data_IF_947643518647
#
_entry.id   IF_947643518647
#
_cell.length_a   1.000
_cell.length_b   1.000
_cell.length_c   1.000
_cell.angle_alpha   90.00
_cell.angle_beta   90.00
_cell.angle_gamma   90.00
#
_symmetry.space_group_name_H-M   'P 1'
#
loop_
_entity.id
_entity.type
_entity.pdbx_description
1 polymer ?
#
# COMPACT_ATOMS: atom_id res chain seq x y z
N UNK A 1 -57.46 -33.24 -45.47
CA UNK A 1 -58.31 -32.02 -45.44
C UNK A 1 -57.21 -30.71 -44.97
N UNK A 2 -57.22 -29.90 -46.72
CA UNK A 2 -57.19 -28.20 -46.27
C UNK A 2 -55.64 -27.87 -45.16
N UNK A 3 -55.08 -27.04 -45.62
CA UNK A 3 -55.06 -25.75 -46.52
C UNK A 3 -53.82 -24.64 -45.86
N UNK A 4 -52.51 -24.26 -47.03
CA UNK A 4 -52.34 -22.79 -47.27
C UNK A 4 -52.16 -22.28 -46.42
N UNK A 5 -51.20 -21.73 -45.88
CA UNK A 5 -50.55 -20.54 -47.10
C UNK A 5 -49.44 -19.33 -46.05
N UNK A 6 -48.27 -19.47 -46.22
CA UNK A 6 -47.73 -18.16 -46.82
C UNK A 6 -47.63 -17.15 -46.10
N UNK A 7 -46.27 -16.94 -45.18
CA UNK A 7 -45.52 -15.47 -45.42
C UNK A 7 -46.38 -14.30 -44.64
N UNK A 8 -45.64 -13.85 -43.60
CA UNK A 8 -45.75 -12.05 -43.55
C UNK A 8 -44.52 -11.41 -42.70
N UNK A 9 -43.62 -11.55 -43.03
CA UNK A 9 -42.39 -10.77 -42.78
C UNK A 9 -43.30 -8.67 -42.74
N UNK A 10 -43.23 -8.53 -41.29
CA UNK A 10 -43.76 -7.32 -41.40
C UNK A 10 -42.47 -6.33 -41.00
N UNK A 11 -42.48 -5.85 -42.25
CA UNK A 11 -40.91 -4.63 -42.11
C UNK A 11 -41.68 -3.29 -41.60
N UNK A 12 -41.43 -3.18 -40.33
CA UNK A 12 -42.02 -1.98 -39.68
C UNK A 12 -40.88 -0.40 -40.06
N UNK A 13 -41.14 -0.20 -41.41
CA UNK A 13 -40.62 1.22 -42.22
C UNK A 13 -41.33 2.15 -41.65
N UNK A 14 -40.35 2.56 -40.70
CA UNK A 14 -41.77 4.39 -40.04
C UNK A 14 -40.48 5.37 -40.82
N UNK A 15 -40.60 6.16 -41.83
CA UNK A 15 -40.23 6.96 -42.29
C UNK A 15 -40.46 8.06 -41.77
N UNK A 16 -40.00 9.27 -40.86
CA UNK A 16 -40.29 10.28 -40.32
C UNK A 16 -38.91 11.65 -40.99
N UNK A 17 -39.63 12.65 -41.40
CA UNK A 17 -38.98 13.40 -42.34
C UNK A 17 -37.48 14.29 -41.85
N UNK A 18 -37.03 14.63 -42.68
CA UNK A 18 -35.78 15.62 -42.73
C UNK A 18 -36.64 16.77 -42.20
N UNK A 19 -35.39 17.70 -40.87
CA UNK A 19 -35.45 18.92 -41.52
C UNK A 19 -34.35 18.84 -40.74
N UNK A 20 -33.76 20.31 -41.10
CA UNK A 20 -33.00 20.48 -41.61
C UNK A 20 -31.36 21.42 -40.41
N UNK A 21 -30.03 21.20 -40.61
CA UNK A 21 -29.36 22.25 -40.25
C UNK A 21 -29.25 22.91 -38.97
N UNK A 22 -28.44 23.01 -37.56
CA UNK A 22 -27.64 24.16 -37.48
C UNK A 22 -26.17 22.97 -36.93
N UNK A 23 -25.24 23.85 -37.29
CA UNK A 23 -23.75 23.05 -36.80
C UNK A 23 -23.68 23.80 -35.07
N UNK A 24 -23.10 22.96 -34.78
CA UNK A 24 -22.58 23.69 -33.23
C UNK A 24 -21.93 22.98 -32.46
N UNK A 25 -20.41 23.16 -31.70
CA UNK A 25 -19.34 22.11 -31.24
C UNK A 25 -20.56 21.73 -30.22
N UNK A 26 -20.08 20.76 -29.27
CA UNK A 26 -18.88 20.78 -28.39
C UNK A 26 -18.80 19.02 -27.83
N UNK A 27 -18.11 18.18 -28.00
CA UNK A 27 -17.56 17.24 -27.54
C UNK A 27 -15.85 17.07 -27.26
N UNK A 28 -16.29 18.04 -26.14
CA UNK A 28 -14.66 17.81 -25.09
C UNK A 28 -15.45 18.36 -23.67
N UNK A 29 -15.76 16.80 -22.80
CA UNK A 29 -14.88 17.23 -21.50
C UNK A 29 -15.11 15.80 -20.91
N UNK A 30 -14.70 14.76 -21.00
CA UNK A 30 -15.17 13.45 -19.81
C UNK A 30 -13.48 12.73 -19.80
N UNK A 31 -12.41 12.99 -20.59
CA UNK A 31 -11.31 11.51 -20.87
C UNK A 31 -10.05 12.81 -20.21
N UNK A 32 -9.64 13.22 -18.92
CA UNK A 32 -7.81 13.39 -18.91
C UNK A 32 -7.68 12.74 -16.83
N UNK A 33 -8.64 13.22 -16.00
CA UNK A 33 -8.28 13.05 -15.00
C UNK A 33 -7.83 12.23 -14.22
N UNK A 34 -8.39 10.50 -14.63
CA UNK A 34 -7.94 9.36 -14.08
C UNK A 34 -6.20 9.28 -14.44
N UNK A 35 -5.53 9.85 -15.38
CA UNK A 35 -4.17 9.47 -15.29
C UNK A 35 -3.11 9.65 -14.28
N UNK A 36 -3.63 10.96 -13.91
CA UNK A 36 -2.81 11.44 -12.65
C UNK A 36 -2.67 11.10 -11.51
N UNK A 37 -4.36 10.91 -11.13
CA UNK A 37 -4.31 10.50 -9.74
C UNK A 37 -3.16 8.82 -9.57
N UNK A 38 -3.18 7.70 -10.46
CA UNK A 38 -2.33 6.85 -10.49
C UNK A 38 -1.00 7.05 -10.13
N UNK A 39 -0.04 8.38 -10.89
CA UNK A 39 1.00 8.80 -10.66
C UNK A 39 1.17 9.44 -9.26
N UNK A 40 0.27 10.40 -8.81
CA UNK A 40 0.29 10.75 -7.43
C UNK A 40 0.18 9.56 -6.55
N UNK A 41 -0.41 9.02 -6.59
CA UNK A 41 -0.90 8.16 -5.26
C UNK A 41 0.55 6.93 -5.26
N UNK A 42 1.30 6.74 -6.48
CA UNK A 42 2.25 6.04 -6.50
C UNK A 42 3.39 6.58 -6.21
N UNK A 43 3.90 8.06 -6.36
CA UNK A 43 4.71 8.71 -5.44
C UNK A 43 4.65 9.10 -3.74
N UNK A 44 3.47 8.63 -3.48
CA UNK A 44 3.48 8.67 -2.09
C UNK A 44 3.18 7.64 -1.89
N UNK A 45 2.48 6.52 -2.13
CA UNK A 45 3.26 4.72 -1.79
C UNK A 45 4.36 4.84 -1.55
N UNK A 46 5.37 5.13 -2.77
CA UNK A 46 6.74 5.33 -2.82
C UNK A 46 7.51 5.70 -0.96
N UNK A 47 6.70 7.07 -0.75
CA UNK A 47 7.07 8.12 0.26
C UNK A 47 6.96 7.57 1.38
N UNK A 48 5.83 6.69 1.57
CA UNK A 48 5.32 6.21 2.66
C UNK A 48 6.32 4.96 2.83
N UNK A 49 6.36 3.85 2.35
CA UNK A 49 7.01 2.84 1.93
C UNK A 49 8.21 3.20 2.52
N UNK A 50 9.31 4.42 2.16
CA UNK A 50 10.44 5.00 2.97
C UNK A 50 10.41 5.14 4.25
N UNK A 51 9.22 5.62 4.94
CA UNK A 51 9.07 5.54 5.83
C UNK A 51 8.60 4.77 7.05
N UNK A 52 8.15 3.60 6.41
CA UNK A 52 7.82 2.54 7.42
C UNK A 52 8.99 1.51 7.63
N UNK A 53 9.42 1.66 6.11
CA UNK A 53 11.29 0.82 6.20
C UNK A 53 11.97 1.16 7.18
N UNK A 54 12.05 2.81 7.71
CA UNK A 54 12.83 3.35 8.36
C UNK A 54 12.08 3.30 9.83
N UNK A 55 10.87 3.20 9.79
CA UNK A 55 10.42 2.15 11.42
C UNK A 55 10.92 0.81 11.33
N UNK A 56 11.78 0.39 10.34
CA UNK A 56 11.43 -1.49 10.51
C UNK A 56 12.89 -1.67 11.40
N UNK A 57 12.72 -3.15 12.43
CA UNK A 57 13.79 -3.14 12.66
C UNK A 57 14.66 -3.99 11.77
N UNK A 58 16.15 -3.85 11.49
CA UNK A 58 16.84 -3.94 10.50
C UNK A 58 17.68 -5.18 11.67
N UNK A 59 17.59 -6.08 11.14
CA UNK A 59 18.55 -7.86 11.48
C UNK A 59 19.86 -7.13 11.26
N UNK A 60 20.72 -6.93 12.71
CA UNK A 60 21.98 -5.82 12.48
C UNK A 60 22.84 -7.45 12.24
N UNK A 61 23.37 -7.89 10.75
CA UNK A 61 23.91 -8.39 10.22
C UNK A 61 25.72 -7.85 11.04
N UNK A 62 26.30 -9.05 11.41
CA UNK A 62 27.10 -8.35 11.82
C UNK A 62 28.73 -8.26 11.42
N UNK A 63 28.49 -7.64 10.41
CA UNK A 63 29.78 -6.72 9.47
C UNK A 63 30.32 -5.58 10.29
N UNK A 64 30.09 -5.44 11.21
CA UNK A 64 30.55 -3.97 11.81
C UNK A 64 31.02 -4.58 13.22
N UNK A 65 31.38 -5.73 13.74
CA UNK A 65 32.71 -5.39 14.85
C UNK A 65 33.58 -5.07 14.70
N UNK A 66 34.36 -4.33 13.88
CA UNK A 66 35.27 -3.71 13.68
C UNK A 66 35.41 -2.01 13.69
N UNK A 67 34.45 -1.53 14.56
CA UNK A 67 34.63 -0.14 15.42
C UNK A 67 35.33 -0.71 16.19
N UNK A 68 36.95 -1.11 16.45
CA UNK A 68 37.72 -1.04 17.44
C UNK A 68 37.56 0.26 18.02
N UNK A 69 37.73 0.92 19.11
CA UNK A 69 37.51 2.08 19.48
C UNK A 69 38.66 2.22 19.72
N UNK A 70 39.50 3.02 18.58
CA UNK A 70 41.01 3.77 18.50
C UNK A 70 40.59 5.02 19.57
N UNK A 71 40.80 4.84 20.90
CA UNK A 71 40.79 5.68 22.01
C UNK A 71 42.51 6.45 21.52
N UNK A 72 41.96 7.37 20.96
CA UNK A 72 42.97 8.64 20.87
C UNK A 72 42.47 9.91 20.76
N UNK A 73 41.94 10.33 21.81
CA UNK A 73 42.04 11.80 21.97
C UNK A 73 41.36 12.97 21.71
N UNK A 74 40.32 12.29 20.91
CA UNK A 74 38.74 13.59 21.03
C UNK A 74 38.18 13.48 22.19
N UNK A 75 38.11 14.47 22.79
CA UNK A 75 36.86 14.61 24.03
C UNK A 75 35.89 16.01 23.03
N UNK A 76 35.09 14.78 22.09
CA UNK A 76 34.28 15.35 21.12
C UNK A 76 32.93 14.92 21.57
N UNK A 77 32.37 15.92 21.66
CA UNK A 77 31.07 16.17 22.55
C UNK A 77 29.82 14.72 21.35
N UNK A 78 29.44 14.45 22.67
CA UNK A 78 28.09 13.03 22.24
C UNK A 78 27.35 14.10 21.64
N UNK A 79 27.28 15.05 20.40
CA UNK A 79 26.42 15.33 19.50
C UNK A 79 25.40 14.66 18.96
N UNK A 80 24.21 14.31 20.05
CA UNK A 80 23.31 14.07 19.42
C UNK A 80 23.01 13.43 18.40
N UNK A 81 23.20 11.89 18.12
CA UNK A 81 22.92 11.44 16.93
C UNK A 81 21.72 10.58 16.91
N UNK A 82 20.68 11.42 16.99
CA UNK A 82 19.40 10.64 16.28
C UNK A 82 18.95 10.46 17.59
N UNK A 83 17.50 11.50 18.49
CA UNK A 83 16.73 10.96 19.52
C UNK A 83 15.81 10.40 18.34
N UNK A 84 15.93 9.69 17.53
CA UNK A 84 14.80 8.85 16.93
C UNK A 84 15.35 6.89 17.48
N UNK A 85 14.45 7.29 18.77
CA UNK A 85 14.68 5.92 19.37
C UNK A 85 13.72 4.57 18.60
N UNK A 86 14.70 3.73 18.07
CA UNK A 86 13.79 3.17 17.07
C UNK A 86 12.83 2.24 17.97
N UNK A 87 11.68 2.12 17.67
CA UNK A 87 10.53 1.44 18.62
C UNK A 87 10.72 0.15 19.31
N UNK A 88 11.64 -0.58 19.18
CA UNK A 88 12.47 -2.10 18.85
C UNK A 88 13.35 -2.20 19.99
N UNK A 89 12.96 -2.08 21.24
CA UNK A 89 14.25 -1.58 21.96
C UNK A 89 14.68 -2.91 22.46
N UNK A 90 15.57 -3.29 22.54
CA UNK A 90 16.93 -4.28 23.16
C UNK A 90 17.29 -4.67 21.95
N UNK A 91 18.49 -5.99 21.79
CA UNK A 91 19.33 -6.73 21.31
C UNK A 91 18.71 -8.46 21.34
N UNK A 92 17.53 -8.37 20.70
CA UNK A 92 16.78 -9.80 20.21
C UNK A 92 17.01 -10.38 19.36
N UNK A 93 18.14 -9.92 19.03
CA UNK A 93 18.99 -10.85 17.87
C UNK A 93 19.50 -12.34 18.50
N UNK A 94 19.04 -12.53 19.80
CA UNK A 94 19.73 -14.47 20.09
C UNK A 94 18.50 -14.82 20.40
N UNK A 95 17.12 -13.90 20.39
CA UNK A 95 16.00 -14.79 20.72
C UNK A 95 15.31 -15.39 18.82
N UNK A 96 15.55 -16.70 19.21
CA UNK A 96 14.86 -17.47 17.66
C UNK A 96 13.70 -16.63 17.65
N UNK A 97 12.38 -16.56 18.13
CA UNK A 97 11.26 -16.48 17.78
C UNK A 97 10.84 -15.26 17.43
N UNK A 98 11.73 -14.00 17.72
CA UNK A 98 11.89 -12.37 17.54
C UNK A 98 12.97 -12.97 15.57
N UNK A 99 13.68 -13.48 15.84
CA UNK A 99 14.38 -13.74 14.66
C UNK A 99 13.76 -14.65 13.69
N UNK A 100 12.43 -15.44 13.67
CA UNK A 100 11.79 -15.89 12.98
C UNK A 100 10.91 -15.03 12.34
N UNK A 101 9.78 -14.12 13.55
CA UNK A 101 8.98 -12.92 13.29
C UNK A 101 9.77 -12.01 12.19
N UNK A 102 10.50 -11.41 12.32
CA UNK A 102 11.30 -10.27 12.35
C UNK A 102 11.73 -11.14 10.19
N UNK A 103 11.87 -12.13 10.43
CA UNK A 103 12.28 -13.00 8.96
C UNK A 103 11.12 -12.89 8.36
N UNK A 104 10.08 -13.48 8.79
CA UNK A 104 8.18 -13.77 8.01
C UNK A 104 8.12 -12.05 7.78
N UNK A 105 8.13 -11.27 8.28
CA UNK A 105 7.61 -9.99 8.42
C UNK A 105 9.06 -9.75 7.27
N UNK A 106 10.11 -9.56 7.30
CA UNK A 106 10.82 -9.10 6.16
C UNK A 106 10.27 -9.32 4.49
N UNK A 107 10.35 -10.79 5.37
CA UNK A 107 10.04 -11.20 3.75
C UNK A 107 8.82 -11.26 3.08
N UNK A 108 7.82 -10.93 3.61
CA UNK A 108 6.47 -9.47 3.29
C UNK A 108 6.61 -8.41 2.89
N UNK A 109 7.28 -8.19 3.25
CA UNK A 109 8.02 -6.82 2.54
C UNK A 109 9.01 -6.65 1.57
N UNK A 110 9.58 -7.68 1.36
CA UNK A 110 10.09 -8.36 -0.33
C UNK A 110 9.73 -7.84 -0.95
N UNK A 111 8.05 -8.92 -0.64
CA UNK A 111 7.53 -9.00 -2.06
C UNK A 111 6.74 -8.26 -2.49
N UNK A 112 6.79 -6.61 -1.27
CA UNK A 112 6.14 -5.44 -2.05
C UNK A 112 6.77 -4.61 -2.71
N UNK A 113 8.57 -5.04 -2.14
CA UNK A 113 9.24 -3.92 -3.13
C UNK A 113 9.40 -4.64 -4.40
N UNK A 114 9.49 -5.96 -4.57
CA UNK A 114 9.21 -6.42 -5.59
C UNK A 114 8.07 -6.42 -6.91
N UNK A 115 7.12 -5.27 -6.25
CA UNK A 115 5.94 -4.92 -7.03
C UNK A 115 4.89 -6.68 -6.99
N UNK A 116 4.87 -7.66 -6.46
CA UNK A 116 4.25 -8.87 -5.92
C UNK A 116 3.29 -8.74 -4.96
N UNK A 117 2.73 -7.56 -4.82
CA UNK A 117 1.67 -6.75 -4.30
C UNK A 117 0.17 -7.82 -3.68
N UNK A 118 0.21 -9.07 -4.52
CA UNK A 118 -0.93 -9.79 -4.18
C UNK A 118 -0.03 -10.86 -2.81
N UNK A 119 0.88 -11.17 -3.08
CA UNK A 119 1.60 -12.33 -2.37
C UNK A 119 2.55 -11.08 -0.99
N UNK A 120 2.60 -10.18 -1.59
CA UNK A 120 3.04 -9.44 -0.24
C UNK A 120 1.57 -9.05 0.68
N UNK A 121 0.35 -8.96 0.59
CA UNK A 121 -0.95 -8.87 1.24
C UNK A 121 -1.16 -10.23 1.97
N UNK A 122 -1.09 -11.23 0.79
CA UNK A 122 -1.18 -12.83 2.13
C UNK A 122 -0.19 -12.70 2.65
N UNK A 123 0.94 -12.74 2.56
CA UNK A 123 2.21 -12.87 3.54
C UNK A 123 2.13 -11.83 4.98
N UNK A 124 1.68 -10.40 4.86
CA UNK A 124 1.25 -9.68 5.74
C UNK A 124 0.19 -9.88 6.48
N UNK A 125 -1.28 -10.55 5.59
CA UNK A 125 -2.19 -10.68 6.27
C UNK A 125 -1.73 -12.59 7.33
N UNK A 126 -0.88 -13.40 7.41
CA UNK A 126 -0.70 -14.43 7.90
C UNK A 126 0.14 -14.12 8.54
N UNK A 127 1.37 -13.02 8.88
CA UNK A 127 2.26 -12.75 9.67
C UNK A 127 1.02 -11.65 10.86
N UNK A 128 -0.14 -11.11 10.50
CA UNK A 128 -0.60 -11.08 11.68
C UNK A 128 -1.45 -11.79 12.35
N UNK A 129 -1.87 -13.23 11.67
CA UNK A 129 -2.39 -13.92 12.28
C UNK A 129 -1.52 -14.43 12.93
N UNK A 130 -0.40 -14.98 12.68
CA UNK A 130 0.84 -15.86 13.21
C UNK A 130 1.48 -15.53 14.24
N UNK A 131 1.47 -13.67 14.37
CA UNK A 131 2.33 -12.95 15.35
C UNK A 131 1.81 -11.69 16.10
N UNK A 132 -0.21 -12.04 16.22
CA UNK A 132 -0.87 -10.84 16.58
C UNK A 132 0.00 -10.46 17.86
N UNK A 133 0.68 -10.95 18.76
CA UNK A 133 1.35 -10.20 20.19
C UNK A 133 2.51 -8.92 19.32
N UNK A 134 3.43 -9.33 18.08
CA UNK A 134 4.16 -8.90 18.00
C UNK A 134 3.79 -6.88 18.00
N UNK A 135 5.31 -6.50 18.46
CA UNK A 135 4.98 -4.82 18.25
C UNK A 135 5.04 -4.24 16.40
N UNK A 136 5.61 -5.43 15.66
CA UNK A 136 5.11 -4.98 14.40
C UNK A 136 3.91 -5.43 13.73
N UNK A 137 3.26 -5.73 14.32
CA UNK A 137 1.64 -5.96 13.77
C UNK A 137 0.99 -4.34 12.94
N UNK A 138 1.11 -3.65 14.10
CA UNK A 138 0.47 -2.02 13.37
C UNK A 138 1.81 -1.65 12.18
N UNK A 139 2.76 -1.90 12.11
CA UNK A 139 3.70 -1.72 10.57
C UNK A 139 3.12 -2.76 9.66
N UNK A 140 2.44 -4.25 10.18
CA UNK A 140 2.64 -4.97 9.03
C UNK A 140 0.72 -4.47 8.21
N UNK A 141 -0.21 -4.17 8.96
CA UNK A 141 -1.45 -3.91 8.85
C UNK A 141 -1.46 -2.62 8.25
N UNK A 142 -0.37 -1.72 8.37
CA UNK A 142 -0.09 -0.23 7.83
C UNK A 142 -0.26 -0.79 5.85
N UNK A 143 1.35 -1.85 6.44
CA UNK A 143 2.01 -2.24 5.01
C UNK A 143 0.65 -3.08 3.99
N UNK A 144 0.35 -3.63 4.63
CA UNK A 144 -1.35 -4.34 4.21
C UNK A 144 -2.63 -3.43 3.54
N UNK A 145 -2.72 -2.62 3.93
CA UNK A 145 -3.55 -1.24 3.53
C UNK A 145 -3.05 -1.04 2.49
N UNK A 146 -1.26 -0.38 2.59
CA UNK A 146 -0.81 0.04 1.39
C UNK A 146 -1.01 -0.88 -0.01
N UNK A 147 -0.25 -2.04 0.28
CA UNK A 147 -0.65 -2.80 -0.80
C UNK A 147 -1.75 -3.40 -1.49
N UNK A 148 -2.31 -3.36 -0.87
CA UNK A 148 -3.94 -3.53 -1.20
C UNK A 148 -4.64 -2.74 -2.27
N UNK A 149 -4.02 -1.48 -1.38
CA UNK A 149 -4.10 0.02 -2.60
C UNK A 149 -3.46 -0.13 -3.71
N UNK A 150 -2.32 -0.80 -3.69
CA UNK A 150 -1.32 -0.53 -5.06
C UNK A 150 -1.68 -1.58 -5.64
N UNK A 151 -2.52 -2.75 -4.81
CA UNK A 151 -3.59 -3.99 -6.01
C UNK A 151 -4.68 -3.34 -7.23
N UNK A 152 -5.23 -1.55 -6.27
CA UNK A 152 -6.30 -1.41 -6.66
C UNK A 152 -7.71 -1.92 -5.55
N UNK A 153 -7.12 -2.52 -4.95
CA UNK A 153 -8.33 -3.26 -4.12
C UNK A 153 -8.94 -1.76 -2.90
N UNK A 154 -9.55 -0.77 -3.33
CA UNK A 154 -9.41 0.30 -2.86
C UNK A 154 -10.55 0.18 -1.42
N UNK A 155 -11.65 -0.23 -1.80
CA UNK A 155 -12.38 -0.60 -0.47
C UNK A 155 -11.65 -1.49 0.80
N UNK A 156 -11.51 -2.41 0.68
CA UNK A 156 -10.18 -3.34 1.49
C UNK A 156 -9.03 -2.33 1.71
N UNK A 157 -8.42 -1.70 1.45
CA UNK A 157 -7.74 -0.72 1.61
C UNK A 157 -7.76 0.53 2.77
N UNK A 158 -9.37 1.38 2.45
CA UNK A 158 -9.74 1.87 3.42
C UNK A 158 -9.85 1.36 4.23
N UNK A 159 -10.59 0.25 4.48
CA UNK A 159 -11.47 -0.68 5.51
C UNK A 159 -9.44 -0.87 6.55
N UNK A 160 -8.43 -1.58 5.94
CA UNK A 160 -7.78 -1.90 6.66
C UNK A 160 -7.19 -0.70 7.12
N UNK A 161 -6.90 0.50 6.54
CA UNK A 161 -6.06 1.50 6.90
C UNK A 161 -6.88 2.93 8.20
N UNK A 162 -8.30 2.28 8.25
CA UNK A 162 -9.34 2.69 9.23
C UNK A 162 -9.01 2.18 10.37
N UNK A 163 -8.89 0.99 10.32
CA UNK A 163 -8.67 0.20 11.85
C UNK A 163 -7.36 0.05 11.70
N UNK A 164 -6.02 0.29 11.46
CA UNK A 164 -5.16 1.08 12.00
C UNK A 164 -4.80 2.41 12.59
N UNK A 165 -6.06 3.10 11.93
CA UNK A 165 -5.86 4.69 12.73
C UNK A 165 -7.01 4.14 14.02
N UNK A 166 -8.05 3.42 14.45
CA UNK A 166 -8.42 3.32 15.09
C UNK A 166 -8.11 2.39 16.42
N UNK A 167 -7.20 1.59 15.72
CA UNK A 167 -6.29 0.65 16.48
C UNK A 167 -5.09 1.73 17.47
N UNK A 168 -4.15 1.79 16.43
CA UNK A 168 -3.26 2.20 17.07
C UNK A 168 -3.19 3.94 16.85
N UNK A 169 -3.89 4.56 17.24
CA UNK A 169 -4.29 6.36 16.82
C UNK A 169 -2.72 7.40 17.30
N UNK A 170 -2.18 6.31 18.17
CA UNK A 170 -0.34 7.45 18.55
C UNK A 170 0.80 6.69 17.85
N UNK A 171 0.25 5.84 16.83
CA UNK A 171 1.21 5.09 16.14
C UNK A 171 1.50 6.60 15.05
N UNK A 172 3.44 6.31 14.80
CA UNK A 172 4.09 7.34 13.93
C UNK A 172 3.26 7.47 12.36
N UNK A 173 2.69 6.50 11.76
CA UNK A 173 2.31 6.69 10.38
C UNK A 173 0.60 6.74 10.18
N UNK A 174 0.19 7.14 11.54
CA UNK A 174 -1.50 7.12 11.66
C UNK A 174 -1.60 8.78 10.52
N UNK A 175 -0.78 9.59 10.15
CA UNK A 175 -0.83 10.62 9.28
C UNK A 175 -0.66 10.34 7.99
N UNK A 176 0.01 9.31 7.88
CA UNK A 176 0.43 8.77 6.28
C UNK A 176 -0.33 8.14 6.30
N UNK A 177 -1.70 7.04 7.08
CA UNK A 177 -2.24 6.25 7.06
C UNK A 177 -3.81 7.33 6.34
N UNK A 178 -4.02 8.04 7.07
CA UNK A 178 -5.15 8.85 6.25
C UNK A 178 -4.96 9.85 5.84
N UNK A 179 -3.32 10.15 5.03
CA UNK A 179 -3.42 10.79 3.31
C UNK A 179 -3.43 9.81 2.20
N UNK A 180 -3.20 8.53 2.52
CA UNK A 180 -3.40 7.15 1.88
C UNK A 180 -4.78 7.39 1.53
N UNK A 181 -5.48 7.11 2.70
CA UNK A 181 -6.88 6.62 2.26
C UNK A 181 -7.51 8.00 1.92
N UNK A 182 -7.31 9.24 1.82
CA UNK A 182 -8.08 9.97 0.93
C UNK A 182 -7.21 10.27 -0.66
N UNK A 183 -6.06 9.63 -0.69
CA UNK A 183 -5.77 9.89 -2.00
C UNK A 183 -6.46 8.34 -3.13
N UNK A 184 -6.79 7.05 -2.21
CA UNK A 184 -7.33 6.06 -2.91
C UNK A 184 -8.66 6.46 -3.14
#
# INVERSE_FOLDING_TARGET
MKNLSIILMLVFSVAIPAYAVDQGADEKSSIVVKKESKSVFKGLLYKVWGRLRALNPQLRTNKTRDRTVVTMGIRGAETTSSIIEPYWKGDKTDDESYVAELTTYTNAQQFAEDGDLQKAVSALDEFIEDYSDSELVPNAQFALGISQGGLGKIDASKETLQEFVNDYPKHPLVADAKQVMAEL
#
